data_IF_466417164974
#
_entry.id   IF_466417164974
#
_cell.length_a   1.000
_cell.length_b   1.000
_cell.length_c   1.000
_cell.angle_alpha   90.00
_cell.angle_beta   90.00
_cell.angle_gamma   90.00
#
_symmetry.space_group_name_H-M   'P 1'
#
loop_
_entity.id
_entity.type
_entity.pdbx_description
1 polymer ?
#
# COMPACT_ATOMS: atom_id res chain seq x y z
N UNK A 1 30.50 8.43 -29.35
CA UNK A 1 29.17 7.75 -29.20
C UNK A 1 28.89 7.31 -27.96
N UNK A 2 29.50 7.29 -26.56
CA UNK A 2 28.70 7.46 -25.32
C UNK A 2 28.17 8.28 -25.20
N UNK A 3 28.39 9.51 -25.09
CA UNK A 3 27.94 10.50 -24.80
C UNK A 3 26.13 10.75 -25.04
N UNK A 4 26.08 10.54 -26.34
CA UNK A 4 24.06 10.71 -26.89
C UNK A 4 23.67 9.67 -25.98
N UNK A 5 23.59 8.53 -26.32
CA UNK A 5 23.15 7.99 -25.29
C UNK A 5 23.16 7.98 -23.79
N UNK A 6 24.25 8.63 -23.22
CA UNK A 6 24.33 8.90 -21.63
C UNK A 6 23.12 10.08 -21.60
N UNK A 7 22.70 10.79 -22.23
CA UNK A 7 22.23 11.93 -22.50
C UNK A 7 20.70 11.98 -22.89
N UNK A 8 20.54 11.27 -23.59
CA UNK A 8 19.27 10.38 -23.46
C UNK A 8 18.85 9.48 -22.56
N UNK A 9 19.65 8.98 -22.01
CA UNK A 9 19.14 8.49 -20.54
C UNK A 9 18.89 9.07 -19.62
N UNK A 10 19.77 9.59 -19.60
CA UNK A 10 19.32 11.71 -18.29
C UNK A 10 18.07 12.21 -18.63
N UNK A 11 17.83 12.35 -19.74
CA UNK A 11 16.79 12.77 -20.29
C UNK A 11 15.38 12.43 -19.94
N UNK A 12 15.64 10.84 -20.61
CA UNK A 12 14.58 10.02 -19.85
C UNK A 12 14.44 10.02 -18.56
N UNK A 13 15.16 10.07 -18.03
CA UNK A 13 15.14 9.65 -16.08
C UNK A 13 14.49 11.30 -15.76
N UNK A 14 14.90 12.20 -15.60
CA UNK A 14 14.44 13.96 -15.92
C UNK A 14 12.69 13.96 -16.70
N UNK A 15 12.32 13.68 -17.48
CA UNK A 15 10.77 13.35 -17.79
C UNK A 15 10.22 12.29 -16.92
N UNK A 16 10.35 11.27 -16.39
CA UNK A 16 9.81 10.19 -15.73
C UNK A 16 9.64 10.92 -14.46
N UNK A 17 10.65 11.54 -14.05
CA UNK A 17 10.48 12.46 -12.58
C UNK A 17 9.14 13.37 -12.50
N UNK A 18 9.13 14.02 -13.90
CA UNK A 18 8.24 15.40 -13.59
C UNK A 18 7.25 14.84 -14.01
N UNK A 19 6.58 13.69 -14.82
CA UNK A 19 5.27 13.37 -15.40
C UNK A 19 4.49 13.29 -13.89
N UNK A 20 3.22 13.92 -13.67
CA UNK A 20 2.42 13.79 -12.99
C UNK A 20 1.63 12.52 -13.03
N UNK A 21 1.61 11.86 -11.87
CA UNK A 21 1.08 10.57 -12.54
C UNK A 21 -0.18 10.43 -11.60
N UNK A 22 -1.17 10.26 -12.44
CA UNK A 22 -2.67 10.29 -11.17
C UNK A 22 -3.00 9.71 -10.78
N UNK A 23 -3.74 9.51 -9.44
CA UNK A 23 -4.02 8.81 -8.20
C UNK A 23 -5.07 7.60 -8.82
N UNK A 24 -5.69 7.62 -10.46
CA UNK A 24 -6.65 6.20 -10.72
C UNK A 24 -5.32 5.77 -11.12
N UNK A 25 -4.26 6.16 -12.06
CA UNK A 25 -3.02 5.15 -12.52
C UNK A 25 -2.35 4.36 -11.35
N UNK A 26 -2.23 5.12 -10.66
CA UNK A 26 -1.23 4.42 -8.90
C UNK A 26 -2.38 3.25 -8.46
N UNK A 27 -3.88 3.44 -8.64
CA UNK A 27 -4.74 2.33 -7.48
C UNK A 27 -4.86 1.09 -9.00
N UNK A 28 -4.41 1.45 -10.26
CA UNK A 28 -5.17 0.48 -11.22
C UNK A 28 -4.07 -0.36 -11.23
N UNK A 29 -2.65 0.40 -10.60
CA UNK A 29 -1.58 -1.00 -11.06
C UNK A 29 -1.37 -1.26 -9.80
N UNK A 30 -1.70 -0.78 -9.07
CA UNK A 30 -2.11 -1.23 -7.10
C UNK A 30 -2.63 -2.95 -7.21
N UNK A 31 -4.16 -2.32 -8.09
CA UNK A 31 -4.91 -3.89 -8.22
C UNK A 31 -4.68 -4.57 -9.08
N UNK A 32 -4.08 -4.17 -10.33
CA UNK A 32 -2.61 -5.24 -10.95
C UNK A 32 -2.18 -6.26 -10.36
N UNK A 33 -1.11 -5.85 -9.39
CA UNK A 33 -0.06 -5.96 -8.70
C UNK A 33 -0.72 -7.46 -7.89
N UNK A 34 -1.50 -6.99 -6.77
CA UNK A 34 -2.01 -7.45 -5.88
C UNK A 34 -3.05 -8.95 -6.78
N UNK A 35 -3.86 -8.43 -7.94
CA UNK A 35 -4.22 -9.47 -8.77
C UNK A 35 -3.11 -10.30 -9.25
N UNK A 36 -1.84 -10.24 -9.51
CA UNK A 36 -0.71 -11.04 -10.44
C UNK A 36 -0.28 -11.49 -9.45
N UNK A 37 -0.05 -11.64 -7.84
CA UNK A 37 0.82 -12.07 -6.96
C UNK A 37 -0.14 -11.34 -5.60
N UNK A 38 -0.80 -11.87 -4.93
CA UNK A 38 -1.43 -11.28 -4.15
C UNK A 38 -0.43 -11.60 -2.47
N UNK A 39 -0.45 -10.08 -1.61
CA UNK A 39 0.22 -10.33 -0.29
C UNK A 39 0.22 -12.05 0.56
N UNK A 40 1.56 -12.32 0.98
CA UNK A 40 1.60 -13.76 1.33
C UNK A 40 0.85 -13.28 2.80
N UNK A 41 -0.18 -14.67 3.27
CA UNK A 41 -0.67 -14.82 4.43
C UNK A 41 0.70 -14.65 5.70
N UNK A 42 0.33 -14.10 6.60
CA UNK A 42 0.87 -13.45 8.28
C UNK A 42 -0.19 -13.66 8.75
N UNK A 43 0.57 -15.15 10.04
CA UNK A 43 -0.43 -15.77 10.82
C UNK A 43 -2.21 -15.80 10.51
N UNK A 44 -3.07 -14.90 11.04
CA UNK A 44 -4.76 -15.65 10.68
C UNK A 44 -4.90 -14.73 9.63
N UNK A 45 -4.31 -13.68 9.29
CA UNK A 45 -5.01 -13.08 8.21
C UNK A 45 -3.73 -12.22 6.78
N UNK A 46 -4.45 -12.26 5.96
CA UNK A 46 -4.40 -11.57 4.55
C UNK A 46 -4.17 -10.52 4.68
N UNK A 47 -2.82 -9.13 4.42
CA UNK A 47 -2.74 -7.69 4.43
C UNK A 47 -3.80 -7.79 3.25
N UNK A 48 -4.13 -6.70 3.60
CA UNK A 48 -5.29 -6.03 2.52
C UNK A 48 -4.55 -4.43 1.98
N UNK A 49 -4.30 -4.56 1.16
CA UNK A 49 -3.71 -3.35 0.25
C UNK A 49 -5.07 -2.88 -0.68
N UNK A 50 -5.43 -1.26 -0.16
CA UNK A 50 -6.67 -0.76 -0.29
C UNK A 50 -6.49 -0.11 -1.75
N UNK A 51 -5.62 0.93 -1.45
CA UNK A 51 -5.23 2.16 -1.96
C UNK A 51 -3.61 2.73 -1.97
N UNK A 52 -3.52 3.46 -2.80
CA UNK A 52 -2.00 4.07 -2.85
C UNK A 52 -2.05 5.44 -3.37
N UNK A 53 -1.59 6.02 -2.67
CA UNK A 53 -1.31 7.87 -2.87
C UNK A 53 0.03 8.56 -2.88
N UNK A 54 0.03 9.09 -4.06
CA UNK A 54 1.35 9.18 -3.84
C UNK A 54 1.83 11.39 -2.78
N UNK A 55 3.18 10.58 -2.17
CA UNK A 55 3.57 11.64 -1.26
C UNK A 55 4.30 12.59 -1.96
N UNK A 56 5.62 12.28 -2.58
CA UNK A 56 6.35 13.23 -3.31
C UNK A 56 7.01 12.60 -4.42
N UNK A 57 7.51 13.55 -5.34
CA UNK A 57 7.64 13.16 -6.95
C UNK A 57 9.46 12.77 -7.00
N UNK A 58 9.96 14.30 -5.70
CA UNK A 58 11.24 13.82 -5.33
C UNK A 58 12.12 13.84 -4.19
N UNK A 59 12.20 12.46 -3.83
CA UNK A 59 12.06 11.49 -4.33
C UNK A 59 11.04 10.79 -4.63
N UNK A 60 10.60 10.09 -5.35
CA UNK A 60 9.45 9.51 -5.92
C UNK A 60 9.58 8.38 -4.70
N UNK A 61 7.86 9.00 -3.96
CA UNK A 61 7.11 8.47 -2.77
C UNK A 61 5.59 8.22 -2.37
N UNK A 62 5.45 6.74 -2.64
CA UNK A 62 4.01 6.15 -2.26
C UNK A 62 4.02 5.86 -1.15
N UNK A 63 2.91 5.95 -0.92
CA UNK A 63 2.06 5.61 0.47
C UNK A 63 0.97 4.83 -0.23
N UNK A 64 1.09 3.23 0.65
CA UNK A 64 0.32 2.42 0.58
C UNK A 64 -1.10 2.24 1.79
N UNK A 65 -1.94 2.61 1.79
CA UNK A 65 -2.99 2.51 2.71
C UNK A 65 -3.73 1.11 2.30
N UNK A 66 -3.84 0.75 3.92
CA UNK A 66 -4.40 -1.11 3.88
C UNK A 66 -5.00 -0.98 5.22
N UNK A 67 -5.08 -2.53 5.52
CA UNK A 67 -5.58 -3.22 6.83
C UNK A 67 -3.83 -3.97 6.76
N UNK A 68 -3.31 -4.67 8.24
CA UNK A 68 -2.66 -5.17 8.96
C UNK A 68 -1.02 -5.08 7.68
N UNK A 69 -0.84 -4.20 7.51
CA UNK A 69 0.45 -3.77 6.40
C UNK A 69 1.78 -3.82 7.29
N UNK A 70 1.44 -4.25 8.62
CA UNK A 70 2.51 -4.12 9.26
C UNK A 70 3.39 -5.52 9.49
N UNK A 71 2.74 -6.73 8.66
CA UNK A 71 3.31 -8.00 8.61
C UNK A 71 3.47 -8.47 7.13
N UNK A 72 3.90 -6.92 6.22
CA UNK A 72 4.59 -7.35 4.73
C UNK A 72 5.87 -7.13 4.64
N UNK A 73 6.35 -8.52 4.33
CA UNK A 73 7.84 -8.56 4.06
C UNK A 73 8.22 -7.69 3.21
N UNK A 74 9.71 -7.72 3.57
CA UNK A 74 10.67 -6.48 2.83
C UNK A 74 10.49 -7.39 1.39
N UNK A 75 10.66 -8.51 1.19
CA UNK A 75 10.71 -9.24 -0.10
C UNK A 75 9.38 -8.91 -1.13
N UNK A 76 8.42 -8.72 -0.24
CA UNK A 76 7.26 -8.08 -1.10
C UNK A 76 7.17 -6.69 -1.38
N UNK A 77 7.30 -6.01 -0.64
CA UNK A 77 7.78 -4.67 -0.49
C UNK A 77 8.95 -4.42 -1.74
N UNK A 78 9.72 -4.88 -2.05
CA UNK A 78 10.59 -5.08 -3.41
C UNK A 78 9.94 -5.83 -4.88
N UNK A 79 8.96 -6.55 -4.04
CA UNK A 79 7.99 -6.91 -5.07
C UNK A 79 7.26 -5.82 -6.04
N UNK A 80 6.83 -5.61 -4.70
CA UNK A 80 5.62 -4.29 -5.24
C UNK A 80 6.32 -3.02 -6.03
N UNK A 81 7.71 -2.68 -5.52
CA UNK A 81 8.71 -1.63 -6.14
C UNK A 81 8.68 -1.63 -7.51
N UNK A 82 9.59 -2.64 -7.71
CA UNK A 82 9.75 -3.46 -9.22
C UNK A 82 8.57 -3.33 -9.99
N UNK A 83 7.28 -3.77 -9.92
CA UNK A 83 6.15 -3.74 -10.66
C UNK A 83 5.78 -2.15 -10.74
N UNK A 84 6.05 -1.40 -10.25
CA UNK A 84 5.70 0.25 -10.29
C UNK A 84 6.46 0.59 -10.94
N UNK A 85 7.80 0.25 -11.07
CA UNK A 85 8.98 0.91 -11.99
C UNK A 85 8.57 0.23 -13.18
N UNK A 86 8.28 -0.91 -13.48
CA UNK A 86 8.31 -1.33 -14.55
C UNK A 86 7.09 -0.57 -15.54
N UNK A 87 5.63 -0.56 -14.46
CA UNK A 87 4.24 -0.36 -15.03
C UNK A 87 4.69 1.42 -15.70
N UNK A 88 5.34 2.57 -14.28
CA UNK A 88 5.37 3.86 -14.96
C UNK A 88 6.90 4.08 -15.52
N UNK A 89 7.65 3.05 -16.11
CA UNK A 89 8.54 3.17 -16.88
C UNK A 89 10.11 4.15 -15.88
N UNK A 90 9.93 4.03 -14.85
CA UNK A 90 10.87 4.48 -14.08
C UNK A 90 12.18 4.24 -13.67
N UNK A 91 12.83 3.86 -14.64
CA UNK A 91 14.08 3.32 -14.76
C UNK A 91 15.35 4.56 -14.22
N UNK A 92 15.77 4.13 -13.13
CA UNK A 92 17.03 4.57 -12.55
C UNK A 92 16.59 6.06 -11.80
N UNK A 93 15.04 5.75 -11.11
CA UNK A 93 14.54 7.12 -10.22
C UNK A 93 14.20 6.24 -8.84
N UNK A 94 14.82 5.78 -7.84
CA UNK A 94 14.10 5.48 -6.63
C UNK A 94 13.37 5.41 -6.22
N UNK A 95 12.43 4.33 -5.85
CA UNK A 95 10.82 4.37 -5.23
C UNK A 95 10.90 4.39 -3.95
N UNK A 96 10.13 4.93 -2.68
CA UNK A 96 9.80 4.70 -1.67
C UNK A 96 8.57 4.56 -1.33
N UNK A 97 8.66 3.44 -0.49
CA UNK A 97 7.24 2.87 -0.02
C UNK A 97 6.72 3.01 1.44
N UNK A 98 6.19 3.84 2.05
CA UNK A 98 5.14 3.69 3.04
C UNK A 98 4.03 2.96 2.81
N UNK A 99 3.93 2.13 4.47
CA UNK A 99 2.78 1.69 4.50
C UNK A 99 1.94 2.73 5.51
N UNK A 100 0.75 2.97 5.54
CA UNK A 100 -0.15 3.30 6.65
C UNK A 100 -1.49 2.46 6.69
N UNK A 101 -1.03 1.95 8.04
CA UNK A 101 -2.02 0.97 8.33
C UNK A 101 -3.66 2.02 9.07
N UNK A 102 -4.51 1.69 8.00
CA UNK A 102 -5.93 2.64 8.83
C UNK A 102 -6.19 1.86 10.36
N UNK A 103 -6.10 2.95 11.47
CA UNK A 103 -6.14 2.78 12.30
C UNK A 103 -7.87 2.80 12.83
N UNK A 104 -8.47 1.65 13.35
CA UNK A 104 -9.82 1.52 13.91
C UNK A 104 -10.13 2.51 14.57
N UNK A 105 -11.46 3.40 14.29
CA UNK A 105 -11.67 4.90 15.23
C UNK A 105 -12.12 4.11 16.16
N UNK A 106 -12.67 2.66 16.38
CA UNK A 106 -13.50 2.15 17.17
C UNK A 106 -12.52 0.96 18.47
N UNK A 107 -11.34 1.24 18.13
CA UNK A 107 -10.25 -0.15 18.59
C UNK A 107 -10.79 0.45 19.98
N UNK A 108 -10.46 1.56 20.70
CA UNK A 108 -10.76 1.80 22.27
C UNK A 108 -12.58 2.14 22.74
N UNK A 109 -13.40 1.68 21.64
CA UNK A 109 -14.68 1.73 21.98
C UNK A 109 -15.35 0.42 21.98
N UNK A 110 -15.34 0.29 23.64
CA UNK A 110 -16.24 -0.93 24.43
C UNK A 110 -17.78 -0.83 23.84
N UNK A 111 -17.93 -1.65 23.27
CA UNK A 111 -19.52 -2.05 22.77
C UNK A 111 -20.56 -1.77 24.30
N UNK A 112 -21.58 -0.75 23.98
CA UNK A 112 -22.09 -0.67 25.27
C UNK A 112 -23.15 -1.98 25.34
N UNK A 113 -23.12 -3.01 25.97
CA UNK A 113 -24.29 -3.93 25.48
C UNK A 113 -25.31 -3.21 25.91
N UNK A 114 -26.42 -3.72 24.73
CA UNK A 114 -28.24 -3.49 25.27
C UNK A 114 -28.51 -3.95 26.39
N UNK A 115 -29.93 -3.39 26.99
CA UNK A 115 -30.76 -3.84 27.57
C UNK A 115 -31.05 -5.42 27.35
N UNK A 116 -31.57 -5.67 26.35
CA UNK A 116 -31.54 -7.49 26.09
C UNK A 116 -30.18 -8.05 26.43
N UNK A 117 -29.38 -7.86 26.06
CA UNK A 117 -27.75 -8.57 26.19
C UNK A 117 -27.23 -8.69 27.61
N UNK A 118 -27.57 -7.22 28.57
CA UNK A 118 -27.35 -7.88 29.75
C UNK A 118 -28.61 -8.52 30.27
N UNK A 119 -29.86 -8.59 30.46
CA UNK A 119 -30.24 -9.45 30.80
C UNK A 119 -30.23 -11.17 30.22
N UNK A 120 -30.01 -10.77 29.28
CA UNK A 120 -29.82 -12.75 28.73
C UNK A 120 -28.61 -13.00 29.69
N UNK A 121 -27.41 -11.83 29.93
CA UNK A 121 -25.69 -12.45 31.04
C UNK A 121 -26.61 -12.62 32.27
N UNK A 122 -27.19 -11.97 32.49
CA UNK A 122 -27.53 -11.74 33.94
C UNK A 122 -28.73 -13.47 34.67
N UNK A 123 -29.21 -13.89 33.39
CA UNK A 123 -30.27 -14.66 33.14
C UNK A 123 -28.95 -16.23 33.34
N UNK A 124 -27.83 -16.04 32.47
CA UNK A 124 -26.77 -16.87 32.07
C UNK A 124 -26.00 -17.29 33.60
N UNK A 125 -25.96 -16.02 34.45
CA UNK A 125 -25.08 -16.11 35.63
C UNK A 125 -25.42 -16.63 37.12
N UNK A 126 -27.17 -16.68 37.16
CA UNK A 126 -27.95 -17.12 38.11
C UNK A 126 -28.09 -18.44 37.58
N UNK A 127 -27.37 -19.56 36.74
CA UNK A 127 -27.55 -20.83 36.42
C UNK A 127 -25.97 -21.57 37.05
#
# INVERSE_FOLDING_TARGET
IGTKALVRGLIKIIKNSRNKISKKELNEILERIVEKNPPPISGRFRPNLKFVQLQSNRPFTISIHGNKLKDISNSYTKYIEKQFRKELDLKGVPIKIFYKTDDNPFKDKKNKLTERQLKKRARIRRR
#
